data_IF_062329178425
#
_entry.id   IF_062329178425
#
_cell.length_a   1.000
_cell.length_b   1.000
_cell.length_c   1.000
_cell.angle_alpha   90.00
_cell.angle_beta   90.00
_cell.angle_gamma   90.00
#
_symmetry.space_group_name_H-M   'P 1'
#
loop_
_entity.id
_entity.type
_entity.pdbx_description
1 polymer ?
#
# COMPACT_ATOMS: atom_id res chain seq x y z
N UNK A 1 0.31 22.34 2.32
CA UNK A 1 -0.54 21.89 0.75
C UNK A 1 -0.10 20.55 0.53
N UNK A 2 -1.23 19.74 1.00
CA UNK A 2 -0.57 18.40 0.43
C UNK A 2 -0.64 18.38 -1.28
N UNK A 3 0.31 17.68 -1.71
CA UNK A 3 0.08 17.56 -3.30
C UNK A 3 -0.93 16.98 -3.97
N UNK A 4 -1.52 16.85 -4.76
CA UNK A 4 -3.02 16.78 -5.32
C UNK A 4 -3.17 15.33 -5.89
N UNK A 5 -2.61 14.29 -5.09
CA UNK A 5 -2.70 12.75 -5.20
C UNK A 5 -4.25 12.35 -5.72
N UNK A 6 -4.43 12.13 -6.66
CA UNK A 6 -5.66 11.32 -7.77
C UNK A 6 -5.27 10.07 -6.77
N UNK A 7 -6.57 9.32 -6.42
CA UNK A 7 -6.92 7.84 -6.16
C UNK A 7 -8.14 7.30 -6.80
N UNK A 8 -7.93 5.92 -7.10
CA UNK A 8 -8.88 5.38 -8.36
C UNK A 8 -9.06 4.10 -7.31
N UNK A 9 -10.29 4.30 -6.74
CA UNK A 9 -10.97 3.15 -5.89
C UNK A 9 -11.52 2.01 -6.96
N UNK A 10 -11.56 1.04 -7.14
CA UNK A 10 -11.67 0.07 -7.48
C UNK A 10 -12.40 -1.21 -6.78
N UNK A 11 -13.88 -1.20 -6.88
CA UNK A 11 -14.68 -1.70 -5.56
C UNK A 11 -14.69 -3.14 -5.92
N UNK A 12 -13.34 -4.06 -5.64
CA UNK A 12 -13.35 -5.57 -5.75
C UNK A 12 -12.06 -6.03 -4.71
N UNK A 13 -12.83 -6.74 -3.80
CA UNK A 13 -11.33 -7.50 -2.94
C UNK A 13 -10.82 -8.29 -3.55
N UNK A 14 -9.37 -8.05 -3.78
CA UNK A 14 -8.20 -8.75 -4.29
C UNK A 14 -7.11 -9.48 -3.52
N UNK A 15 -6.38 -10.22 -3.52
CA UNK A 15 -5.08 -10.57 -3.27
C UNK A 15 -3.74 -8.95 -3.49
N UNK A 16 -2.81 -9.35 -3.06
CA UNK A 16 -1.73 -8.48 -3.50
C UNK A 16 -1.24 -8.42 -4.51
N UNK A 17 -1.39 -9.67 -5.48
CA UNK A 17 -0.81 -9.72 -6.74
C UNK A 17 -1.71 -9.06 -7.52
N UNK A 18 -2.92 -9.74 -7.58
CA UNK A 18 -3.93 -9.20 -8.19
C UNK A 18 -4.49 -7.33 -8.28
N UNK A 19 -4.30 -6.73 -7.05
CA UNK A 19 -4.51 -5.19 -6.58
C UNK A 19 -3.17 -4.66 -7.67
N UNK A 20 -2.20 -5.09 -7.71
CA UNK A 20 -1.16 -4.74 -8.56
C UNK A 20 -1.44 -4.77 -9.79
N UNK A 21 -2.20 -6.12 -10.13
CA UNK A 21 -2.16 -6.03 -11.71
C UNK A 21 -3.57 -5.14 -12.32
N UNK A 22 -4.35 -4.99 -11.26
CA UNK A 22 -5.16 -4.14 -11.25
C UNK A 22 -5.21 -2.70 -11.53
N UNK A 23 -4.16 -2.28 -10.60
CA UNK A 23 -3.90 -0.86 -11.10
C UNK A 23 -2.55 -0.68 -12.46
N UNK A 24 -1.92 -1.64 -12.62
CA UNK A 24 -1.60 -1.52 -13.77
C UNK A 24 -2.00 -1.61 -15.37
N UNK A 25 -3.05 -2.17 -15.01
CA UNK A 25 -4.42 -2.19 -16.29
C UNK A 25 -4.51 -0.55 -16.82
N UNK A 26 -4.63 -0.11 -15.67
CA UNK A 26 -5.17 1.33 -15.94
C UNK A 26 -3.70 2.33 -15.77
N UNK A 27 -2.56 2.15 -16.00
CA UNK A 27 -1.22 2.52 -15.86
C UNK A 27 -1.38 3.58 -14.44
N UNK A 28 -1.64 2.89 -13.69
CA UNK A 28 -1.71 3.17 -12.86
C UNK A 28 -0.64 2.31 -11.36
N UNK A 29 -0.15 3.17 -10.46
CA UNK A 29 0.31 2.33 -9.23
C UNK A 29 -0.42 1.94 -8.17
N UNK A 30 -0.06 0.74 -6.96
CA UNK A 30 -0.87 0.72 -6.24
C UNK A 30 -0.71 2.12 -4.92
N UNK A 31 -1.26 2.29 -4.19
CA UNK A 31 -1.31 3.56 -3.50
C UNK A 31 -0.02 3.75 -2.54
N UNK A 32 0.40 4.77 -2.43
CA UNK A 32 1.66 4.72 -1.22
C UNK A 32 1.57 5.47 -0.52
N UNK A 33 0.60 5.61 0.89
CA UNK A 33 0.19 6.75 1.46
C UNK A 33 1.60 6.81 2.48
N UNK A 34 1.97 8.08 2.10
CA UNK A 34 3.32 8.27 2.90
C UNK A 34 3.56 9.15 4.63
N UNK A 35 2.43 10.17 4.13
CA UNK A 35 2.24 10.72 5.19
C UNK A 35 1.23 10.16 6.18
N UNK A 36 1.13 10.76 7.69
CA UNK A 36 -0.01 9.91 8.44
C UNK A 36 -1.95 11.06 7.81
N UNK A 37 -1.49 12.69 8.11
CA UNK A 37 -2.77 13.06 7.27
C UNK A 37 -3.08 12.24 6.31
N UNK A 38 -2.36 11.39 5.03
CA UNK A 38 -2.74 11.02 3.73
C UNK A 38 -3.39 10.11 4.08
N UNK A 39 -2.93 9.31 5.05
CA UNK A 39 -3.55 7.69 5.68
C UNK A 39 -5.14 8.14 6.32
N UNK A 40 -5.05 8.96 7.53
CA UNK A 40 -6.01 9.44 8.03
C UNK A 40 -7.21 9.69 6.21
N UNK A 41 -6.98 10.50 5.74
CA UNK A 41 -7.87 10.67 4.44
C UNK A 41 -8.61 9.74 4.00
N UNK A 42 -7.74 8.71 3.29
CA UNK A 42 -7.48 7.31 2.81
C UNK A 42 -8.64 7.08 3.88
N UNK A 43 -8.61 6.59 5.05
CA UNK A 43 -9.72 5.66 5.91
C UNK A 43 -10.92 6.45 5.90
N UNK A 44 -10.68 7.59 6.36
CA UNK A 44 -11.63 8.46 6.56
C UNK A 44 -12.82 8.24 5.20
N UNK A 45 -12.22 7.97 3.87
CA UNK A 45 -13.26 7.93 3.01
C UNK A 45 -13.53 6.76 2.45
N UNK A 46 -12.42 5.29 2.81
CA UNK A 46 -13.05 4.39 2.26
C UNK A 46 -13.14 3.34 3.24
N UNK A 47 -13.12 3.85 4.88
CA UNK A 47 -13.54 2.84 5.71
C UNK A 47 -12.71 1.43 6.25
N UNK A 48 -11.96 0.98 5.14
CA UNK A 48 -11.38 -0.73 4.99
C UNK A 48 -10.11 -0.49 5.29
N UNK A 49 -9.48 -1.88 5.47
CA UNK A 49 -8.10 -2.18 4.83
C UNK A 49 -7.64 -2.15 3.30
N UNK A 50 -6.70 -1.31 3.09
CA UNK A 50 -6.81 -1.20 1.63
C UNK A 50 -5.48 -1.60 1.14
N UNK A 51 -5.10 -2.13 0.11
CA UNK A 51 -3.83 -2.06 -0.09
C UNK A 51 -2.52 -0.99 -0.27
N UNK A 52 -1.47 -1.17 -0.09
CA UNK A 52 -0.43 -0.58 -0.36
C UNK A 52 1.17 -0.86 -1.15
N UNK A 53 1.55 0.16 -1.93
CA UNK A 53 2.37 -0.37 -2.54
C UNK A 53 3.62 -1.28 -1.99
N UNK A 54 3.85 -1.91 -1.19
CA UNK A 54 4.49 -2.61 -0.73
C UNK A 54 4.79 -4.02 -0.17
N UNK A 55 5.90 -4.49 -0.34
CA UNK A 55 5.99 -6.56 0.05
C UNK A 55 7.18 -6.45 -0.01
N UNK A 56 7.27 -7.61 1.08
CA UNK A 56 9.41 -8.30 1.51
C UNK A 56 8.96 -9.49 0.53
N UNK A 57 9.93 -10.61 0.29
CA UNK A 57 9.95 -11.44 -0.22
C UNK A 57 11.24 -12.07 0.54
N UNK A 58 11.60 -11.38 1.92
CA UNK A 58 12.13 -12.40 2.49
C UNK A 58 11.96 -11.95 4.07
N UNK A 59 12.19 -13.10 4.96
CA UNK A 59 12.25 -12.44 6.62
C UNK A 59 13.03 -11.14 6.75
N UNK A 60 12.40 -10.05 7.79
CA UNK A 60 13.32 -9.19 8.13
C UNK A 60 13.75 -8.29 6.98
N UNK A 61 13.42 -8.60 5.99
CA UNK A 61 13.85 -7.38 4.96
C UNK A 61 12.76 -6.18 5.55
N UNK A 62 13.75 -5.12 5.30
CA UNK A 62 13.20 -3.72 5.15
C UNK A 62 12.24 -3.48 4.11
N UNK A 63 10.86 -2.90 4.69
CA UNK A 63 9.74 -2.47 3.62
C UNK A 63 10.21 -1.25 2.92
N UNK A 64 9.84 -1.40 1.82
CA UNK A 64 9.99 -0.36 0.60
C UNK A 64 8.86 0.00 0.10
N UNK A 65 8.52 1.46 -0.52
CA UNK A 65 7.68 0.99 -1.32
C UNK A 65 8.08 0.98 -2.81
N UNK A 66 7.13 1.09 -3.70
CA UNK A 66 7.85 0.91 -5.09
C UNK A 66 8.94 1.65 -5.64
N UNK A 67 8.87 3.22 -5.48
CA UNK A 67 9.82 4.13 -5.84
C UNK A 67 11.15 4.16 -5.10
N UNK A 68 11.10 2.99 -4.25
CA UNK A 68 12.27 2.86 -3.48
C UNK A 68 12.38 3.55 -2.14
N UNK A 69 11.50 4.19 -1.98
CA UNK A 69 11.86 5.11 -0.54
C UNK A 69 11.43 4.24 0.78
N UNK A 70 11.99 4.47 1.81
CA UNK A 70 11.58 3.28 3.01
C UNK A 70 10.48 3.79 3.67
N UNK A 71 9.58 3.05 3.77
CA UNK A 71 8.67 2.72 4.90
C UNK A 71 8.35 2.93 6.28
N UNK A 72 7.41 4.11 6.40
CA UNK A 72 7.52 4.79 8.17
C UNK A 72 5.73 4.75 8.72
N UNK A 73 5.77 4.46 10.18
CA UNK A 73 4.64 4.83 10.80
C UNK A 73 3.87 3.30 10.64
N UNK A 74 4.20 2.22 11.31
CA UNK A 74 3.81 1.04 11.57
C UNK A 74 3.12 1.26 12.96
N UNK A 75 2.05 0.35 13.05
CA UNK A 75 0.81 0.62 14.02
C UNK A 75 1.66 0.10 15.31
N UNK A 76 2.55 -0.25 15.85
CA UNK A 76 3.70 -1.04 17.10
C UNK A 76 4.76 -0.61 16.81
N UNK A 77 5.50 0.28 16.16
CA UNK A 77 6.84 1.13 16.19
C UNK A 77 7.82 -0.31 15.71
N UNK A 78 7.00 -1.49 15.42
CA UNK A 78 7.76 -2.78 14.88
C UNK A 78 6.70 -3.47 14.10
N UNK A 79 7.31 -4.23 12.87
CA UNK A 79 6.70 -5.17 12.11
C UNK A 79 6.46 -6.31 12.80
N UNK A 80 5.34 -7.02 13.03
CA UNK A 80 5.32 -8.07 14.21
C UNK A 80 5.42 -9.44 13.96
N UNK A 81 6.44 -9.45 12.48
CA UNK A 81 6.53 -10.61 12.04
C UNK A 81 5.17 -11.60 12.76
N UNK A 82 4.57 -11.49 12.92
CA UNK A 82 3.78 -12.59 14.09
C UNK A 82 2.94 -13.58 12.97
N UNK A 83 2.94 -13.30 11.88
CA UNK A 83 2.73 -14.64 10.48
C UNK A 83 3.12 -15.69 10.90
N UNK A 84 2.49 -17.32 10.94
CA UNK A 84 3.21 -17.97 10.89
C UNK A 84 3.96 -18.20 10.02
N UNK A 85 5.41 -19.14 10.71
CA UNK A 85 6.35 -19.77 10.08
C UNK A 85 6.68 -19.93 8.77
N UNK A 86 5.52 -20.58 8.39
CA UNK A 86 5.38 -21.24 6.77
C UNK A 86 5.08 -20.44 5.52
N UNK A 87 4.74 -18.84 5.75
CA UNK A 87 4.72 -18.22 4.79
C UNK A 87 5.10 -16.52 5.37
N UNK A 88 6.34 -16.58 6.55
CA UNK A 88 6.97 -15.04 6.72
C UNK A 88 8.29 -15.99 5.39
N UNK A 89 8.07 -14.77 4.86
CA UNK A 89 8.53 -14.14 3.18
C UNK A 89 7.90 -13.97 2.15
N UNK A 90 6.55 -13.55 2.06
CA UNK A 90 5.87 -12.66 1.42
C UNK A 90 4.93 -12.20 1.82
N UNK A 91 5.17 -11.14 2.54
CA UNK A 91 4.32 -10.72 3.37
C UNK A 91 4.27 -8.88 2.75
N UNK A 92 2.95 -8.29 2.91
CA UNK A 92 2.62 -7.59 1.83
C UNK A 92 2.09 -6.09 2.84
N UNK A 93 1.99 -5.14 2.91
CA UNK A 93 1.17 -3.77 3.78
C UNK A 93 0.04 -3.72 3.48
N UNK A 94 -1.11 -3.31 4.18
CA UNK A 94 -2.49 -2.19 4.05
C UNK A 94 -2.46 -1.72 5.00
N UNK A 95 -2.97 -0.73 4.79
CA UNK A 95 -3.53 0.46 5.69
C UNK A 95 -4.47 -0.18 6.26
N UNK A 96 -4.53 0.24 7.80
CA UNK A 96 -5.77 -0.14 8.71
C UNK A 96 -5.35 0.73 9.69
N UNK A 97 -6.82 1.10 10.14
CA UNK A 97 -6.91 2.06 11.69
C UNK A 97 -5.80 2.51 11.43
N UNK A 98 -5.36 3.80 10.72
CA UNK A 98 -4.10 4.70 10.94
C UNK A 98 -3.12 4.48 10.29
N UNK A 99 -2.50 2.90 10.26
CA UNK A 99 -1.96 2.72 10.12
C UNK A 99 -0.82 1.24 9.39
N UNK A 100 0.43 1.46 9.06
CA UNK A 100 0.74 0.13 8.07
C UNK A 100 0.55 -0.89 9.39
N UNK A 101 -0.21 -2.05 8.35
CA UNK A 101 -0.34 -3.49 8.85
C UNK A 101 0.58 -4.31 8.07
N UNK A 102 1.44 -5.09 8.59
CA UNK A 102 1.47 -6.63 7.62
C UNK A 102 0.79 -7.71 7.63
N UNK A 103 0.40 -8.06 6.22
CA UNK A 103 -0.52 -9.18 5.80
C UNK A 103 0.03 -10.19 5.15
N UNK A 104 -0.51 -11.20 4.58
CA UNK A 104 0.06 -11.99 3.64
C UNK A 104 -0.63 -11.77 2.35
N UNK A 105 0.69 -11.86 1.53
CA UNK A 105 0.06 -11.45 -0.35
C UNK A 105 -1.43 -12.46 -0.31
N UNK A 106 -1.80 -13.40 -0.27
CA UNK A 106 -3.23 -14.40 -0.45
C UNK A 106 -4.01 -13.44 0.36
N UNK A 107 -4.13 -13.09 1.34
CA UNK A 107 -4.99 -12.48 1.64
C UNK A 107 -6.23 -11.38 0.97
N UNK A 108 -7.15 -11.21 1.00
CA UNK A 108 -8.02 -10.64 0.37
C UNK A 108 -8.78 -9.49 0.76
N UNK A 109 -8.67 -8.35 0.35
CA UNK A 109 -9.13 -6.90 0.84
C UNK A 109 -8.77 -5.94 -0.52
N UNK A 110 -9.44 -4.98 0.02
CA UNK A 110 -9.52 -3.76 -1.36
C UNK A 110 -8.10 -3.43 -1.38
N UNK A 111 -7.88 -2.75 -3.04
CA UNK A 111 -6.78 -2.19 -3.27
C UNK A 111 -7.54 -0.82 -3.97
N UNK A 112 -6.51 0.09 -3.75
CA UNK A 112 -6.52 1.51 -3.95
C UNK A 112 -5.30 1.59 -5.14
N UNK A 113 -5.38 2.51 -6.13
CA UNK A 113 -4.50 3.06 -7.01
C UNK A 113 -4.22 4.31 -7.09
N UNK A 114 -3.24 4.90 -7.01
CA UNK A 114 -2.23 6.17 -6.80
C UNK A 114 -2.16 6.31 -8.34
N UNK A 115 -2.53 7.55 -8.70
CA UNK A 115 -2.09 8.02 -10.35
C UNK A 115 -0.66 8.57 -9.76
N UNK A 116 0.44 7.65 -10.92
CA UNK A 116 1.88 8.06 -10.45
C UNK A 116 2.06 9.89 -11.39
N UNK A 117 1.87 10.63 -10.35
CA UNK A 117 2.31 11.83 -10.09
C UNK A 117 4.11 11.83 -10.81
N UNK A 118 4.65 10.87 -11.92
CA UNK A 118 5.91 11.64 -12.64
C UNK A 118 5.80 13.19 -13.00
N UNK A 119 6.55 13.55 -11.42
CA UNK A 119 6.75 14.88 -11.71
C UNK A 119 7.69 15.23 -13.45
N UNK A 120 7.19 14.90 -14.25
CA UNK A 120 8.29 15.32 -15.42
C UNK A 120 7.36 15.39 -16.73
N UNK A 121 5.92 15.27 -16.66
CA UNK A 121 5.40 16.04 -17.86
C UNK A 121 4.52 17.15 -17.89
N UNK A 122 5.43 17.98 -17.74
CA UNK A 122 5.26 19.16 -18.56
C UNK A 122 4.45 20.02 -18.96
N UNK A 123 4.34 21.61 -18.38
CA UNK A 123 3.76 22.85 -18.58
C UNK A 123 4.30 22.66 -19.69
N UNK A 124 3.49 22.80 -21.15
CA UNK A 124 3.20 23.63 -22.45
C UNK A 124 2.28 23.99 -22.37
#
# INVERSE_FOLDING_TARGET
>A
MYPFKCYYVYNRHTNYSQSVAECKKHNLTQMRPKSVNERELILKRLGSSNWVDSKITKIGANYFWGDGTKVYGFANSKLSNSIPTSQIGKNSLVLSGGFLVETYESAVTTGLCDYYDSVEHLFY
#
